data_IF_745206443263
#
_entry.id   IF_745206443263
#
_cell.length_a   1.000
_cell.length_b   1.000
_cell.length_c   1.000
_cell.angle_alpha   90.00
_cell.angle_beta   90.00
_cell.angle_gamma   90.00
#
_symmetry.space_group_name_H-M   'P 1'
#
loop_
_entity.id
_entity.type
_entity.pdbx_description
1 polymer ?
#
# COMPACT_ATOMS: atom_id res chain seq x y z
N UNK A 1 39.08 13.83 25.65
CA UNK A 1 39.96 12.73 26.50
C UNK A 1 38.62 11.25 26.23
N UNK A 2 38.94 10.23 25.38
CA UNK A 2 37.87 9.56 25.01
C UNK A 2 38.94 8.27 26.09
N UNK A 3 37.95 7.08 26.38
CA UNK A 3 37.99 6.12 26.85
C UNK A 3 38.68 5.08 26.22
N UNK A 4 39.74 4.30 26.76
CA UNK A 4 39.87 2.94 25.61
C UNK A 4 38.96 1.93 26.16
N UNK A 5 38.82 0.76 25.17
CA UNK A 5 37.90 -0.52 25.17
C UNK A 5 39.09 -1.50 25.37
N UNK A 6 38.43 -2.59 26.39
CA UNK A 6 39.65 -3.52 26.77
C UNK A 6 38.55 -4.37 25.79
N UNK A 7 39.14 -5.11 24.76
CA UNK A 7 38.96 -6.71 24.47
C UNK A 7 39.75 -7.44 24.18
N UNK A 8 39.50 -8.81 25.33
CA UNK A 8 39.83 -10.25 25.36
C UNK A 8 38.92 -10.58 25.81
N UNK A 9 37.89 -11.64 24.56
CA UNK A 9 38.83 -13.12 24.01
C UNK A 9 38.93 -13.97 25.42
N UNK A 10 38.31 -15.58 24.92
CA UNK A 10 38.53 -16.65 25.78
C UNK A 10 37.60 -16.53 26.94
N UNK A 11 36.37 -17.78 27.59
CA UNK A 11 36.44 -18.96 26.90
C UNK A 11 35.04 -19.77 26.33
N UNK A 12 35.54 -20.52 25.18
CA UNK A 12 34.60 -21.99 25.19
C UNK A 12 35.06 -23.38 25.96
N UNK A 13 34.15 -23.86 26.67
CA UNK A 13 34.48 -25.52 27.22
C UNK A 13 33.65 -25.56 28.47
N UNK A 14 33.28 -26.90 28.42
CA UNK A 14 32.55 -28.12 28.11
C UNK A 14 31.83 -28.12 28.84
N UNK A 15 31.10 -29.42 28.30
CA UNK A 15 30.48 -30.88 29.10
C UNK A 15 29.94 -30.97 30.09
N UNK A 16 28.39 -31.40 30.39
CA UNK A 16 28.03 -32.18 31.88
C UNK A 16 26.77 -32.32 32.04
N UNK A 17 26.29 -33.31 31.16
CA UNK A 17 24.86 -34.19 31.14
C UNK A 17 25.24 -35.75 31.43
N UNK A 18 25.41 -35.75 33.15
CA UNK A 18 25.81 -37.46 33.49
C UNK A 18 24.58 -37.38 33.75
N UNK A 19 23.52 -38.46 33.98
CA UNK A 19 22.24 -38.47 34.28
C UNK A 19 22.03 -39.71 35.64
N UNK A 20 20.80 -39.78 36.56
CA UNK A 20 20.66 -41.05 36.61
C UNK A 20 19.31 -40.95 36.54
N UNK A 21 18.56 -42.30 36.82
CA UNK A 21 16.90 -42.36 36.70
C UNK A 21 16.70 -42.44 38.22
N UNK A 22 15.25 -41.53 38.60
CA UNK A 22 15.02 -42.11 39.85
C UNK A 22 13.05 -42.43 39.22
N UNK A 23 12.76 -43.72 39.42
CA UNK A 23 11.24 -43.63 39.13
C UNK A 23 10.43 -42.95 40.51
N UNK A 24 9.55 -42.06 40.18
CA UNK A 24 8.73 -41.75 41.51
C UNK A 24 7.14 -42.07 41.12
N UNK A 25 6.55 -43.07 41.08
CA UNK A 25 4.91 -43.07 40.93
C UNK A 25 3.92 -42.39 41.62
N UNK A 26 3.42 -41.79 41.90
CA UNK A 26 2.40 -41.04 42.75
C UNK A 26 1.02 -40.85 41.76
N UNK A 27 0.35 -41.70 42.59
CA UNK A 27 -1.34 -41.68 41.87
C UNK A 27 -1.83 -40.74 42.64
N UNK A 28 -2.41 -39.49 42.14
CA UNK A 28 -3.39 -38.69 42.42
C UNK A 28 -4.46 -38.11 41.33
N UNK A 29 -5.54 -38.50 41.59
CA UNK A 29 -6.83 -37.42 41.17
C UNK A 29 -6.89 -36.85 39.70
N UNK A 30 -7.41 -37.40 38.98
CA UNK A 30 -8.64 -36.56 38.06
C UNK A 30 -8.80 -35.59 38.21
N UNK A 31 -8.70 -33.96 38.40
CA UNK A 31 -9.09 -32.97 37.93
C UNK A 31 -9.80 -32.32 36.70
N UNK A 32 -11.04 -32.96 36.53
CA UNK A 32 -11.64 -32.89 35.05
C UNK A 32 -11.49 -30.82 34.88
N UNK A 33 -10.53 -30.95 34.33
CA UNK A 33 -10.54 -29.17 34.07
C UNK A 33 -11.14 -28.98 32.95
N UNK A 34 -12.23 -28.75 32.71
CA UNK A 34 -13.16 -28.28 31.48
C UNK A 34 -12.35 -27.50 30.72
N UNK A 35 -12.24 -27.44 29.29
CA UNK A 35 -11.19 -27.06 28.37
C UNK A 35 -12.23 -25.59 28.20
N UNK A 36 -11.46 -24.23 28.73
CA UNK A 36 -12.12 -23.01 28.54
C UNK A 36 -12.29 -23.05 26.87
N UNK A 37 -13.02 -22.60 25.94
CA UNK A 37 -13.17 -22.23 24.58
C UNK A 37 -11.66 -21.37 24.69
N UNK A 38 -11.33 -21.53 23.55
CA UNK A 38 -9.76 -20.26 23.45
C UNK A 38 -10.70 -19.12 22.81
N UNK A 39 -10.98 -17.84 23.79
CA UNK A 39 -11.51 -16.88 24.29
C UNK A 39 -10.86 -15.79 23.78
N UNK A 40 -10.62 -15.65 22.00
CA UNK A 40 -9.62 -14.77 20.99
C UNK A 40 -10.57 -14.49 19.81
N UNK A 41 -11.75 -13.87 20.10
CA UNK A 41 -12.12 -13.04 18.44
C UNK A 41 -11.43 -12.42 18.23
N UNK A 42 -10.61 -13.16 17.10
CA UNK A 42 -10.21 -12.78 16.17
C UNK A 42 -11.15 -12.14 14.89
N UNK A 43 -11.51 -10.92 14.96
CA UNK A 43 -12.82 -10.64 14.00
C UNK A 43 -11.76 -9.96 12.88
N UNK A 44 -11.03 -10.95 12.27
CA UNK A 44 -9.93 -10.48 11.33
C UNK A 44 -11.78 -10.02 10.48
N UNK A 45 -11.81 -8.31 10.19
CA UNK A 45 -12.49 -7.63 9.20
C UNK A 45 -12.43 -8.27 7.86
N UNK A 46 -13.12 -8.48 6.98
CA UNK A 46 -11.92 -8.13 5.26
C UNK A 46 -11.41 -7.61 5.15
N UNK A 47 -10.57 -7.35 4.71
CA UNK A 47 -9.76 -5.97 4.09
C UNK A 47 -10.98 -5.70 3.64
N UNK A 48 -10.44 -3.81 3.59
CA UNK A 48 -11.84 -3.27 2.97
C UNK A 48 -11.33 -3.37 1.29
N UNK A 49 -12.95 -3.47 1.30
CA UNK A 49 -13.15 -3.42 -0.26
C UNK A 49 -12.00 -3.05 -1.27
N UNK A 50 -11.50 -3.31 -2.10
CA UNK A 50 -10.70 -2.73 -3.54
C UNK A 50 -11.69 -1.47 -4.11
N UNK A 51 -11.12 -0.05 -3.84
CA UNK A 51 -11.90 0.74 -4.72
C UNK A 51 -11.27 1.04 -6.19
N UNK A 52 -12.48 1.57 -6.88
CA UNK A 52 -11.81 2.17 -8.14
C UNK A 52 -11.54 3.41 -8.77
N UNK A 53 -10.55 3.54 -9.66
CA UNK A 53 -9.83 4.51 -10.11
C UNK A 53 -10.71 5.19 -10.68
N UNK A 54 -10.51 6.20 -10.31
CA UNK A 54 -11.63 7.74 -10.73
C UNK A 54 -12.51 7.20 -10.37
N UNK A 55 -13.13 6.73 -9.61
CA UNK A 55 -14.77 6.20 -8.86
C UNK A 55 -14.84 7.23 -8.16
N UNK A 56 -16.07 7.98 -7.65
CA UNK A 56 -16.36 8.65 -7.12
C UNK A 56 -16.28 8.39 -5.29
N UNK A 57 -16.39 8.93 -4.54
CA UNK A 57 -16.16 9.17 -3.13
C UNK A 57 -16.74 10.32 -1.85
N UNK A 58 -17.13 9.78 -0.85
CA UNK A 58 -18.15 10.52 0.03
C UNK A 58 -17.12 11.11 1.09
N UNK A 59 -15.80 10.60 1.45
CA UNK A 59 -15.36 11.02 2.75
C UNK A 59 -14.12 11.82 2.39
N UNK A 60 -13.67 13.14 2.62
CA UNK A 60 -12.49 13.81 1.94
C UNK A 60 -11.26 13.17 2.79
N UNK A 61 -10.52 13.11 1.47
CA UNK A 61 -8.87 12.56 2.56
C UNK A 61 -9.06 11.19 2.79
N UNK A 62 -10.19 10.22 2.80
CA UNK A 62 -10.09 9.06 2.96
C UNK A 62 -9.17 8.16 2.26
N UNK A 63 -8.49 6.98 2.75
CA UNK A 63 -7.31 6.41 2.15
C UNK A 63 -7.84 5.32 1.83
N UNK A 64 -7.67 4.73 0.55
CA UNK A 64 -8.19 3.28 0.41
C UNK A 64 -6.97 2.52 -0.52
N UNK A 65 -7.51 1.57 -1.01
CA UNK A 65 -6.49 0.64 -1.83
C UNK A 65 -7.46 0.44 -2.89
N UNK A 66 -6.54 0.11 -3.99
CA UNK A 66 -6.97 -0.43 -5.49
C UNK A 66 -6.43 -1.88 -5.57
N UNK A 67 -7.22 -2.90 -6.33
CA UNK A 67 -7.21 -4.17 -6.73
C UNK A 67 -5.60 -4.22 -6.88
N UNK A 68 -4.66 -3.58 -7.37
CA UNK A 68 -3.58 -3.98 -7.57
C UNK A 68 -2.82 -3.25 -5.99
N UNK A 69 -3.66 -3.14 -5.33
CA UNK A 69 -2.72 -2.54 -3.49
C UNK A 69 -2.24 -1.63 -3.75
N UNK A 70 -2.24 -1.03 -4.11
CA UNK A 70 -1.35 0.76 -4.47
C UNK A 70 -2.66 1.55 -3.43
N UNK A 71 -1.63 2.35 -2.95
CA UNK A 71 -2.73 3.62 -1.93
C UNK A 71 -3.15 4.43 -2.71
N UNK A 72 -4.08 4.41 -2.14
CA UNK A 72 -5.04 5.67 -3.28
C UNK A 72 -5.94 6.77 -1.55
N UNK A 73 -6.54 7.91 -2.33
CA UNK A 73 -6.76 8.98 -1.77
C UNK A 73 -8.01 9.53 -2.36
N UNK A 74 -9.15 9.99 -1.59
CA UNK A 74 -10.39 10.30 -1.46
C UNK A 74 -10.34 12.22 -2.17
N UNK A 75 -9.92 12.61 -2.87
CA UNK A 75 -9.25 13.80 -3.06
C UNK A 75 -10.57 15.10 -3.56
N UNK A 76 -10.36 16.29 -3.91
CA UNK A 76 -11.54 17.05 -4.15
C UNK A 76 -11.23 17.30 -5.65
N UNK A 77 -11.93 17.24 -6.66
CA UNK A 77 -12.11 17.62 -8.03
C UNK A 77 -11.80 19.20 -7.98
N UNK A 78 -10.91 20.18 -8.35
CA UNK A 78 -10.92 21.45 -8.05
C UNK A 78 -11.85 22.56 -8.62
N UNK A 79 -12.53 22.91 -7.85
CA UNK A 79 -13.68 24.19 -7.99
C UNK A 79 -14.77 23.69 -7.88
N UNK A 80 -14.67 21.98 -7.39
CA UNK A 80 -16.46 21.32 -7.36
C UNK A 80 -16.75 21.38 -5.83
N UNK A 81 -17.76 20.22 -5.42
CA UNK A 81 -18.13 19.44 -4.41
C UNK A 81 -17.72 18.44 -4.66
N UNK A 82 -17.70 17.35 -5.66
CA UNK A 82 -17.03 16.30 -6.09
C UNK A 82 -15.39 15.43 -5.79
N UNK A 83 -15.83 14.38 -5.22
CA UNK A 83 -14.44 13.72 -4.49
C UNK A 83 -14.37 12.76 -5.77
N UNK A 84 -13.17 12.50 -5.78
CA UNK A 84 -12.69 10.88 -6.76
C UNK A 84 -11.50 10.12 -5.78
N UNK A 85 -11.42 8.84 -6.23
CA UNK A 85 -10.31 7.87 -5.87
C UNK A 85 -9.07 8.51 -6.30
N UNK A 86 -8.50 8.70 -6.19
CA UNK A 86 -6.69 9.19 -7.35
C UNK A 86 -5.78 8.62 -6.51
N UNK A 87 -4.23 8.22 -6.88
CA UNK A 87 -3.22 7.66 -6.57
C UNK A 87 -2.33 9.69 -6.06
N UNK A 88 -2.91 10.70 -6.09
CA UNK A 88 -2.47 11.69 -5.57
C UNK A 88 -2.92 12.02 -4.51
N UNK A 89 -2.42 12.56 -3.20
CA UNK A 89 -3.59 12.71 -1.97
C UNK A 89 -3.39 14.68 -2.81
N UNK A 90 -3.20 15.22 -3.45
CA UNK A 90 -3.23 16.35 -3.82
C UNK A 90 -4.67 16.57 -4.52
N UNK A 91 -5.49 18.19 -4.69
CA UNK A 91 -6.80 18.03 -5.41
C UNK A 91 -6.55 18.39 -6.88
N UNK A 92 -7.80 17.43 -7.39
CA UNK A 92 -7.16 17.12 -9.22
C UNK A 92 -7.84 18.00 -9.80
N UNK A 93 -6.87 18.60 -11.14
CA UNK A 93 -7.78 19.86 -11.47
C UNK A 93 -8.86 19.69 -12.67
N UNK A 94 -9.18 18.52 -12.71
CA UNK A 94 -10.63 18.05 -13.81
C UNK A 94 -10.73 16.93 -13.37
N UNK A 95 -12.41 16.75 -12.82
CA UNK A 95 -13.28 15.24 -12.98
C UNK A 95 -12.73 14.52 -14.39
N UNK A 96 -12.00 13.23 -13.51
CA UNK A 96 -11.79 12.43 -14.24
C UNK A 96 -12.96 11.32 -15.57
N UNK A 97 -14.04 12.15 -14.85
CA UNK A 97 -15.48 11.23 -15.35
C UNK A 97 -16.68 12.04 -16.00
N UNK A 98 -15.50 13.58 -16.62
CA UNK A 98 -16.11 13.99 -17.19
C UNK A 98 -15.40 14.53 -18.76
N UNK A 99 -13.61 14.28 -18.98
CA UNK A 99 -13.46 14.00 -20.05
C UNK A 99 -14.01 14.39 -20.99
N UNK A 100 -14.30 13.86 -21.88
CA UNK A 100 -15.07 13.97 -22.90
C UNK A 100 -14.32 13.14 -23.77
N UNK A 101 -13.37 12.40 -23.63
CA UNK A 101 -12.46 11.45 -24.31
C UNK A 101 -12.48 10.14 -23.78
N UNK A 102 -12.08 8.99 -24.92
CA UNK A 102 -11.90 7.71 -24.07
C UNK A 102 -10.67 7.29 -24.20
N UNK A 103 -10.18 6.79 -23.57
CA UNK A 103 -8.40 6.42 -23.85
C UNK A 103 -8.55 4.30 -23.75
N UNK A 104 -7.44 3.62 -24.67
CA UNK A 104 -7.24 2.61 -24.77
C UNK A 104 -5.74 2.75 -24.02
N UNK A 105 -5.06 1.64 -23.70
CA UNK A 105 -3.88 0.94 -23.14
C UNK A 105 -2.62 2.20 -23.79
N UNK A 106 -2.79 2.71 -25.13
CA UNK A 106 -1.48 3.22 -25.76
C UNK A 106 -1.82 5.02 -26.07
N UNK A 107 -3.52 5.04 -25.95
CA UNK A 107 -3.63 6.57 -26.65
C UNK A 107 -4.75 6.78 -26.13
N UNK A 108 -5.65 8.15 -26.30
CA UNK A 108 -6.88 8.51 -25.61
C UNK A 108 -7.24 9.55 -27.16
N UNK A 109 -8.64 9.54 -27.41
CA UNK A 109 -9.16 9.51 -28.91
C UNK A 109 -10.29 10.87 -28.05
N UNK A 110 -10.66 11.26 -28.77
CA UNK A 110 -11.96 12.35 -29.17
C UNK A 110 -13.31 11.60 -29.85
N UNK A 111 -14.28 11.97 -29.62
CA UNK A 111 -15.47 11.21 -30.26
C UNK A 111 -15.29 11.29 -32.01
N UNK A 112 -14.75 12.16 -32.19
CA UNK A 112 -14.17 12.16 -34.03
C UNK A 112 -13.08 11.35 -34.33
N UNK A 113 -12.54 10.23 -33.24
CA UNK A 113 -11.42 9.71 -33.53
C UNK A 113 -9.90 10.57 -33.70
N UNK A 114 -9.94 12.14 -33.55
CA UNK A 114 -8.91 12.38 -33.32
C UNK A 114 -8.31 12.39 -32.08
N UNK A 115 -6.65 12.11 -31.96
CA UNK A 115 -5.89 12.18 -30.57
C UNK A 115 -6.30 13.03 -29.34
N UNK A 116 -6.30 12.87 -28.39
CA UNK A 116 -5.87 14.81 -27.36
C UNK A 116 -4.65 14.39 -27.02
N UNK A 117 -4.48 15.92 -27.29
CA UNK A 117 -3.09 16.74 -26.71
C UNK A 117 -2.59 16.25 -25.63
N UNK A 118 -1.44 16.02 -25.33
CA UNK A 118 -0.68 15.31 -23.63
C UNK A 118 -1.20 16.58 -22.44
N UNK A 119 -1.40 17.66 -22.92
CA UNK A 119 -1.77 18.72 -21.98
C UNK A 119 -2.65 19.17 -21.49
N UNK A 120 -4.01 18.02 -21.95
CA UNK A 120 -5.54 17.94 -21.90
C UNK A 120 -5.76 16.52 -21.13
N UNK A 121 -4.87 15.64 -21.46
CA UNK A 121 -4.84 14.25 -20.43
C UNK A 121 -4.38 14.54 -19.29
N UNK A 122 -4.91 14.05 -18.54
CA UNK A 122 -5.10 13.37 -16.98
C UNK A 122 -3.27 12.88 -16.80
N UNK A 123 -3.21 11.78 -17.77
CA UNK A 123 -1.79 10.77 -17.55
C UNK A 123 -1.87 9.43 -16.40
N UNK A 124 -1.13 9.49 -16.08
CA UNK A 124 -1.13 7.90 -15.64
C UNK A 124 -1.60 7.80 -13.77
N UNK A 125 -1.97 9.03 -13.35
CA UNK A 125 -2.64 9.32 -12.13
C UNK A 125 -4.07 9.28 -12.18
N UNK A 126 -4.61 9.15 -13.45
CA UNK A 126 -6.33 8.93 -13.53
C UNK A 126 -6.25 7.56 -14.54
N UNK A 127 -5.40 6.79 -14.56
CA UNK A 127 -5.42 5.50 -15.51
C UNK A 127 -5.20 5.73 -16.82
N UNK A 128 -4.69 6.92 -17.44
CA UNK A 128 -4.51 6.74 -18.69
C UNK A 128 -3.17 6.57 -19.23
N UNK A 129 -3.10 6.19 -20.49
CA UNK A 129 -1.46 5.99 -20.78
C UNK A 129 -0.54 7.73 -20.42
N UNK A 130 1.02 6.84 -20.39
CA UNK A 130 1.27 8.20 -19.59
C UNK A 130 1.46 9.39 -20.74
N UNK A 131 1.77 10.63 -20.45
CA UNK A 131 2.35 11.88 -21.22
C UNK A 131 3.54 11.52 -21.40
N UNK A 132 4.08 13.16 -22.27
CA UNK A 132 5.14 13.52 -22.05
C UNK A 132 5.49 13.87 -21.05
N UNK A 133 5.20 14.25 -20.03
CA UNK A 133 5.83 14.67 -18.96
C UNK A 133 6.29 13.55 -17.87
N UNK A 134 5.29 12.50 -17.99
CA UNK A 134 5.43 11.30 -16.88
C UNK A 134 6.50 10.91 -16.95
N UNK A 135 6.72 10.64 -18.74
CA UNK A 135 7.90 10.19 -19.44
C UNK A 135 9.26 10.90 -19.00
N UNK A 136 9.00 12.38 -19.51
CA UNK A 136 10.50 12.93 -19.36
C UNK A 136 10.54 12.73 -17.87
N UNK A 137 9.51 13.27 -16.74
CA UNK A 137 10.46 13.48 -15.56
C UNK A 137 10.86 12.14 -14.47
N UNK A 138 10.95 11.20 -15.53
CA UNK A 138 11.21 9.62 -14.94
C UNK A 138 9.86 8.83 -13.81
N UNK A 139 8.78 9.51 -13.97
CA UNK A 139 7.44 9.85 -12.72
C UNK A 139 6.81 8.50 -13.54
N UNK A 140 6.49 7.98 -15.07
CA UNK A 140 6.43 6.71 -15.32
C UNK A 140 6.75 5.20 -14.92
N UNK A 141 8.21 5.84 -15.16
CA UNK A 141 9.19 4.28 -15.13
C UNK A 141 9.32 3.96 -13.47
N UNK A 142 9.10 5.36 -12.52
CA UNK A 142 9.27 4.84 -11.03
C UNK A 142 7.79 4.17 -10.68
N UNK A 143 6.64 4.78 -11.50
CA UNK A 143 5.16 4.26 -10.83
C UNK A 143 5.29 2.83 -11.34
N UNK A 144 5.39 2.19 -12.22
CA UNK A 144 4.95 1.40 -13.36
C UNK A 144 6.38 0.31 -12.08
N UNK A 145 7.19 0.52 -11.82
CA UNK A 145 7.85 -0.91 -10.52
C UNK A 145 7.11 -0.75 -9.50
N UNK A 146 5.85 -0.10 -9.24
CA UNK A 146 5.19 -0.58 -8.25
C UNK A 146 5.10 0.22 -6.82
N UNK A 147 6.47 1.40 -7.09
CA UNK A 147 6.61 2.07 -6.39
C UNK A 147 5.45 3.12 -5.90
N UNK A 148 5.02 3.74 -4.80
CA UNK A 148 4.19 4.22 -4.18
C UNK A 148 3.92 6.01 -4.94
N UNK A 149 3.64 6.39 -4.59
CA UNK A 149 3.01 7.79 -4.94
C UNK A 149 4.29 8.53 -4.75
N UNK A 150 4.02 8.81 -3.47
CA UNK A 150 4.96 10.05 -2.64
C UNK A 150 6.51 10.01 -3.40
N UNK A 151 6.86 8.92 -2.90
CA UNK A 151 8.38 8.39 -3.28
C UNK A 151 8.60 8.86 -4.85
N UNK A 152 7.61 8.62 -5.78
CA UNK A 152 8.21 8.86 -6.82
C UNK A 152 7.93 10.41 -7.09
N UNK A 153 6.50 11.19 -6.53
CA UNK A 153 6.51 12.58 -6.50
C UNK A 153 7.85 13.34 -6.06
N UNK A 154 8.35 12.85 -4.98
CA UNK A 154 9.74 12.92 -4.49
C UNK A 154 10.79 13.17 -5.12
N UNK A 155 10.91 12.45 -6.10
CA UNK A 155 12.14 11.75 -6.97
C UNK A 155 11.92 12.91 -7.88
N UNK A 156 11.03 12.98 -8.40
CA UNK A 156 10.95 14.25 -9.97
C UNK A 156 10.40 15.23 -9.75
N UNK A 157 10.04 15.74 -8.51
CA UNK A 157 9.35 17.60 -8.50
C UNK A 157 11.10 18.10 -8.06
#
# INVERSE_FOLDING_TARGET
MPRPIPRVVTHRLIVGVVGVVMLFIAAITISAAAPLPPSGSGSTAPPPAAVDLNGYCEDPGAVGRFANGRTVYCVQVQRTDAFVWSYSPDPIARDPNTRGYTCDANSCHWPDGTAVPNFQRCGILCGEPPTSGDIQSGFHDCFETGTAYEECARRTR
#
